data_IF_309943690688
#
_entry.id   IF_309943690688
#
_cell.length_a   1.000
_cell.length_b   1.000
_cell.length_c   1.000
_cell.angle_alpha   90.00
_cell.angle_beta   90.00
_cell.angle_gamma   90.00
#
_symmetry.space_group_name_H-M   'P 1'
#
loop_
_entity.id
_entity.type
_entity.pdbx_description
1 polymer ?
#
# COMPACT_ATOMS: atom_id res chain seq x y z
N UNK A 1 -4.72 -1.75 16.45
CA UNK A 1 -4.96 -1.62 15.03
C UNK A 1 -4.54 -0.20 14.14
N UNK A 2 -3.85 0.02 13.61
CA UNK A 2 -3.61 1.29 13.13
C UNK A 2 -4.53 1.53 12.19
N UNK A 3 -4.69 3.23 12.52
CA UNK A 3 -6.52 3.83 12.26
C UNK A 3 -5.50 5.13 11.43
N UNK A 4 -6.54 5.79 10.92
CA UNK A 4 -5.78 7.32 10.41
C UNK A 4 -5.42 7.82 11.39
N UNK A 5 -4.70 8.85 11.30
CA UNK A 5 -4.24 10.31 11.97
C UNK A 5 -5.06 10.93 12.72
N UNK A 6 -5.68 11.40 13.62
CA UNK A 6 -6.33 12.40 13.70
C UNK A 6 -6.77 13.60 13.30
N UNK A 7 -5.66 14.00 12.91
CA UNK A 7 -5.67 15.31 11.91
C UNK A 7 -5.10 15.55 10.86
N UNK A 8 -5.77 14.97 10.12
CA UNK A 8 -5.40 14.75 8.49
C UNK A 8 -5.97 16.13 7.43
N UNK A 9 -5.16 17.00 7.12
CA UNK A 9 -5.57 18.01 6.26
C UNK A 9 -5.88 17.07 4.68
N UNK A 10 -6.99 18.28 3.88
CA UNK A 10 -7.55 17.56 2.95
C UNK A 10 -5.82 18.00 1.69
N UNK A 11 -4.80 18.75 1.94
CA UNK A 11 -3.67 18.41 1.23
C UNK A 11 -3.10 17.30 0.88
N UNK A 12 -3.14 16.58 3.04
CA UNK A 12 -2.48 15.26 2.89
C UNK A 12 -2.77 14.27 2.52
N UNK A 13 -4.52 14.12 2.46
CA UNK A 13 -5.42 12.90 1.96
C UNK A 13 -5.30 13.23 0.05
N UNK A 14 -4.98 14.86 -0.57
CA UNK A 14 -4.91 14.23 -1.95
C UNK A 14 -3.53 14.05 -2.57
N UNK A 15 -2.55 14.26 -1.52
CA UNK A 15 -1.02 13.59 -1.76
C UNK A 15 -1.13 12.50 -1.67
N UNK A 16 -1.89 11.59 -0.86
CA UNK A 16 -1.60 10.31 -0.72
C UNK A 16 -2.38 9.48 -2.11
N UNK A 17 -3.47 10.38 -2.19
CA UNK A 17 -4.78 10.13 -3.71
C UNK A 17 -3.52 9.75 -4.80
N UNK A 18 -2.98 10.86 -4.96
CA UNK A 18 -2.23 11.26 -5.92
C UNK A 18 -0.65 10.21 -6.19
N UNK A 19 -0.26 10.34 -4.97
CA UNK A 19 0.67 8.64 -4.89
C UNK A 19 0.62 7.48 -5.65
N UNK A 20 -0.46 7.45 -5.25
CA UNK A 20 -1.32 6.24 -5.81
C UNK A 20 -1.85 6.29 -6.83
N UNK A 21 -2.04 7.00 -7.14
CA UNK A 21 -2.50 7.50 -9.10
C UNK A 21 -4.38 7.40 -9.33
N UNK A 22 -4.87 7.99 -7.89
CA UNK A 22 -6.04 7.92 -8.21
C UNK A 22 -7.15 9.52 -7.95
N UNK A 23 -6.28 10.18 -7.48
CA UNK A 23 -6.86 11.73 -7.36
C UNK A 23 -7.96 12.21 -8.08
N UNK A 24 -7.99 11.56 -9.30
CA UNK A 24 -9.25 11.73 -9.97
C UNK A 24 -10.25 11.09 -9.80
N UNK A 25 -10.44 9.91 -9.35
CA UNK A 25 -11.08 9.04 -8.60
C UNK A 25 -11.36 9.61 -7.14
N UNK A 26 -10.77 10.10 -6.18
CA UNK A 26 -11.16 10.61 -4.95
C UNK A 26 -12.40 10.92 -4.45
N UNK A 27 -13.17 11.85 -5.10
CA UNK A 27 -14.45 11.95 -5.11
C UNK A 27 -15.77 10.58 -5.17
N UNK A 28 -15.27 9.79 -5.98
CA UNK A 28 -16.41 9.18 -5.81
C UNK A 28 -16.30 7.62 -4.92
N UNK A 29 -17.73 7.68 -4.62
CA UNK A 29 -18.05 6.26 -3.73
C UNK A 29 -17.11 4.89 -4.49
N UNK A 30 -16.66 3.89 -3.00
CA UNK A 30 -15.65 2.99 -3.52
C UNK A 30 -16.37 1.99 -4.24
N UNK A 31 -17.30 1.84 -4.36
CA UNK A 31 -18.00 1.06 -4.94
C UNK A 31 -18.14 1.17 -6.85
N UNK A 32 -18.06 2.15 -7.31
CA UNK A 32 -17.62 2.62 -8.54
C UNK A 32 -16.27 2.78 -8.56
N UNK A 33 -15.39 1.80 -8.20
CA UNK A 33 -13.94 2.02 -8.78
C UNK A 33 -13.66 0.37 -8.91
N UNK A 34 -12.63 0.08 -9.96
CA UNK A 34 -12.37 -0.87 -10.16
C UNK A 34 -11.60 -1.94 -9.05
N UNK A 35 -11.49 -3.36 -9.36
CA UNK A 35 -10.42 -3.73 -8.20
C UNK A 35 -9.75 -3.44 -7.73
N UNK A 36 -8.61 -3.10 -9.04
CA UNK A 36 -7.30 -2.41 -8.96
C UNK A 36 -7.52 -1.01 -8.05
N UNK A 37 -8.37 -0.41 -8.58
CA UNK A 37 -8.41 0.99 -8.04
C UNK A 37 -8.81 1.18 -6.55
N UNK A 38 -9.69 0.37 -5.83
CA UNK A 38 -9.74 0.27 -4.27
C UNK A 38 -8.45 -0.35 -3.83
N UNK A 39 -7.77 -1.45 -4.52
CA UNK A 39 -6.56 -1.67 -3.95
C UNK A 39 -5.37 -0.43 -4.17
N UNK A 40 -5.06 0.32 -4.94
CA UNK A 40 -4.87 1.07 -4.53
C UNK A 40 -5.06 2.58 -3.88
N UNK A 41 -6.61 2.32 -3.14
CA UNK A 41 -7.15 3.27 -2.79
C UNK A 41 -6.37 2.66 -1.02
N UNK A 42 -6.63 1.81 -1.19
CA UNK A 42 -6.21 0.91 0.56
C UNK A 42 -4.73 1.16 0.67
N UNK A 43 -4.23 1.40 -0.45
CA UNK A 43 -2.45 1.88 -0.24
C UNK A 43 -2.64 3.39 0.48
N UNK A 44 -3.60 4.33 -0.48
CA UNK A 44 -3.54 5.48 0.40
C UNK A 44 -4.09 5.35 1.69
N UNK A 45 -4.86 4.84 2.32
CA UNK A 45 -5.51 4.11 3.65
C UNK A 45 -3.93 4.24 4.35
N UNK A 46 -2.90 3.32 4.01
CA UNK A 46 -1.47 2.90 4.53
C UNK A 46 -0.99 4.25 4.72
N UNK A 47 -0.86 4.60 3.63
CA UNK A 47 0.23 6.02 3.62
C UNK A 47 -0.11 6.99 4.62
N UNK A 48 -1.83 7.09 4.73
CA UNK A 48 -2.25 8.02 5.80
C UNK A 48 -2.28 7.77 7.18
N UNK A 49 -1.95 6.28 7.86
CA UNK A 49 -2.19 5.71 8.71
C UNK A 49 -0.57 6.25 9.43
N UNK A 50 -0.81 6.09 10.82
CA UNK A 50 0.55 6.22 11.34
C UNK A 50 0.81 4.92 12.32
N UNK A 51 1.49 4.10 11.34
CA UNK A 51 1.62 3.13 11.63
C UNK A 51 3.05 2.51 10.97
N UNK A 52 4.10 2.02 12.74
CA UNK A 52 4.96 1.55 12.31
C UNK A 52 5.46 -0.07 11.26
N UNK A 53 4.01 -0.58 11.56
CA UNK A 53 4.38 -2.22 11.23
C UNK A 53 2.78 -2.06 10.25
N UNK A 54 3.26 -2.55 8.91
CA UNK A 54 1.95 -2.59 7.90
C UNK A 54 1.73 -4.06 7.40
N UNK A 55 0.92 -4.40 7.43
CA UNK A 55 0.53 -5.87 7.13
C UNK A 55 -0.15 -6.09 5.86
N UNK A 56 0.22 -6.27 5.12
CA UNK A 56 -0.01 -6.22 3.62
C UNK A 56 -0.87 -8.06 3.01
N UNK A 57 -2.24 -7.80 2.52
CA UNK A 57 -2.33 -9.06 2.13
C UNK A 57 -2.66 -9.22 0.96
N UNK A 58 -1.97 -9.77 0.20
CA UNK A 58 -2.13 -9.74 -1.29
C UNK A 58 -2.17 -8.37 -2.15
N UNK A 59 -0.53 -7.87 -1.79
CA UNK A 59 -1.14 -6.65 -1.78
C UNK A 59 -0.87 -6.18 -3.82
N UNK A 60 -0.32 -7.40 -4.52
CA UNK A 60 -0.34 -6.76 -5.31
C UNK A 60 -1.50 -7.26 -6.54
N UNK A 61 -2.32 -8.12 -6.07
CA UNK A 61 -3.38 -8.50 -6.29
C UNK A 61 -4.28 -7.81 -7.23
N UNK A 62 -4.79 -8.06 -8.67
CA UNK A 62 -5.18 -7.10 -9.58
C UNK A 62 -4.55 -5.63 -9.78
N UNK A 63 -3.66 -5.40 -9.49
CA UNK A 63 -2.56 -4.48 -10.36
C UNK A 63 -1.66 -5.11 -11.10
N UNK A 64 -1.93 -4.43 -12.13
CA UNK A 64 -0.58 -4.08 -13.70
C UNK A 64 0.81 -4.05 -12.93
N UNK A 65 1.73 -3.90 -14.01
CA UNK A 65 3.07 -3.41 -13.42
C UNK A 65 3.59 -2.55 -12.78
N UNK A 66 2.65 -1.27 -13.40
CA UNK A 66 2.92 -0.41 -12.67
C UNK A 66 2.19 0.12 -11.06
N UNK A 67 1.28 -0.78 -10.99
CA UNK A 67 0.65 -0.75 -9.50
C UNK A 67 1.85 -1.92 -8.99
N UNK A 68 2.07 -2.86 -9.79
CA UNK A 68 3.17 -3.68 -8.15
C UNK A 68 4.44 -3.06 -7.89
N UNK A 69 5.19 -1.76 -8.97
CA UNK A 69 6.19 -1.28 -8.48
C UNK A 69 5.83 -0.60 -7.35
N UNK A 70 4.36 0.22 -7.59
CA UNK A 70 4.00 1.41 -6.87
C UNK A 70 4.24 0.55 -5.22
N UNK A 71 3.46 -0.65 -5.36
CA UNK A 71 3.47 -0.77 -4.07
C UNK A 71 4.45 -1.72 -3.24
N UNK A 72 5.86 -1.87 -4.04
CA UNK A 72 7.09 -2.63 -4.27
C UNK A 72 7.90 -0.95 -3.41
N UNK A 73 7.71 0.20 -4.13
CA UNK A 73 8.49 1.16 -3.85
C UNK A 73 7.77 2.02 -2.28
N UNK A 74 6.40 1.95 -2.33
CA UNK A 74 5.44 2.16 -0.90
C UNK A 74 6.40 1.38 -0.20
N UNK A 75 6.59 0.18 -0.09
CA UNK A 75 7.67 -0.70 0.90
C UNK A 75 8.55 -0.56 1.21
N UNK A 76 9.24 -0.20 0.03
CA UNK A 76 10.78 0.33 0.44
C UNK A 76 11.01 1.45 1.07
N UNK A 77 10.40 2.82 1.00
CA UNK A 77 10.13 3.71 1.42
C UNK A 77 9.65 3.85 2.68
N UNK A 78 8.75 2.77 3.36
CA UNK A 78 7.86 2.42 4.75
C UNK A 78 9.34 2.24 5.36
N UNK A 79 10.17 1.07 4.70
CA UNK A 79 11.39 0.45 5.50
C UNK A 79 12.46 1.15 5.79
N UNK A 80 12.58 1.69 4.60
CA UNK A 80 13.60 3.12 4.55
C UNK A 80 13.58 4.41 6.05
N UNK A 81 12.26 4.53 6.39
CA UNK A 81 12.14 5.04 7.45
C UNK A 81 11.90 4.50 8.54
N UNK A 82 12.66 3.24 8.71
CA UNK A 82 12.19 2.26 10.06
C UNK A 82 10.98 1.75 10.19
N UNK A 83 10.25 1.81 9.38
CA UNK A 83 8.84 0.74 9.75
C UNK A 83 9.65 -0.35 9.50
N UNK A 84 8.39 -1.36 9.56
CA UNK A 84 8.14 -3.03 9.32
C UNK A 84 7.15 -3.00 8.39
N UNK A 85 7.04 -4.23 7.27
CA UNK A 85 6.27 -4.91 6.92
C UNK A 85 6.21 -6.08 6.72
N UNK A 86 4.87 -6.48 6.94
CA UNK A 86 4.53 -8.61 6.71
C UNK A 86 3.87 -8.38 5.63
N UNK A 87 4.29 -9.19 4.90
CA UNK A 87 2.87 -9.46 3.45
C UNK A 87 2.85 -10.51 3.68
N UNK A 88 1.92 -11.67 2.86
CA UNK A 88 1.28 -12.54 2.62
C UNK A 88 0.52 -12.53 1.13
N UNK A 89 1.44 -13.09 0.38
CA UNK A 89 1.45 -12.80 -1.32
C UNK A 89 1.98 -14.03 -2.03
N UNK A 90 1.03 -14.75 -2.99
CA UNK A 90 1.73 -15.77 -3.74
C UNK A 90 2.79 -15.37 -5.03
N UNK A 91 2.82 -14.22 -4.89
CA UNK A 91 3.20 -13.59 -6.13
C UNK A 91 5.32 -12.99 -5.33
N UNK A 92 5.95 -13.18 -5.96
CA UNK A 92 7.33 -12.88 -5.53
C UNK A 92 7.46 -11.40 -5.63
N UNK A 93 7.40 -10.62 -4.58
CA UNK A 93 7.87 -8.88 -4.15
C UNK A 93 9.24 -8.93 -3.74
N UNK A 94 9.92 -7.67 -4.55
CA UNK A 94 10.91 -7.45 -3.62
C UNK A 94 12.27 -8.41 -3.27
N UNK A 95 12.56 -9.44 -4.92
CA UNK A 95 13.46 -10.30 -4.30
C UNK A 95 14.87 -9.71 -4.50
N UNK A 96 14.90 -8.63 -4.53
CA UNK A 96 17.00 -8.19 -4.97
C UNK A 96 16.51 -7.24 -3.36
N UNK A 97 15.62 -7.15 -2.73
CA UNK A 97 15.54 -6.65 -1.62
C UNK A 97 16.59 -7.11 -0.31
N UNK A 98 17.75 -6.37 0.30
CA UNK A 98 18.94 -7.16 1.08
C UNK A 98 17.48 -7.09 2.43
N UNK A 99 16.70 -6.43 2.86
CA UNK A 99 15.89 -6.73 3.66
C UNK A 99 15.06 -7.63 4.16
N UNK A 100 14.38 -8.22 2.74
CA UNK A 100 13.45 -9.23 3.07
C UNK A 100 14.11 -10.58 3.80
N UNK A 101 13.05 -10.78 4.46
CA UNK A 101 12.76 -11.92 4.84
C UNK A 101 11.84 -13.02 4.58
N UNK A 102 12.18 -14.09 3.99
CA UNK A 102 11.29 -14.97 3.60
C UNK A 102 10.39 -15.75 4.73
N UNK A 103 9.20 -16.41 4.93
CA UNK A 103 8.66 -17.41 5.73
C UNK A 103 7.85 -17.95 4.74
N UNK A 104 8.31 -19.34 4.51
CA UNK A 104 7.02 -20.25 3.71
C UNK A 104 6.50 -21.17 4.59
N UNK A 105 5.18 -21.39 4.88
CA UNK A 105 4.28 -21.58 5.64
C UNK A 105 3.61 -23.16 4.69
N UNK A 106 3.96 -24.04 5.42
CA UNK A 106 3.51 -25.56 4.99
C UNK A 106 2.14 -25.82 5.26
N UNK A 107 1.31 -25.67 4.72
CA UNK A 107 0.20 -26.41 5.57
C UNK A 107 0.25 -28.23 5.85
#
# INVERSE_FOLDING_TARGET
LAGLRQSLTAAEVDAALDRVGILSRGDLPARSLSAGQRRRLALARLLLADATLWVLDEPVTNLDTAGVDLVEDLVREHIGRGGLALAAAHQRLLDDAPFLRRLELIP
#
